data_IF_860915970973
#
_entry.id   IF_860915970973
#
_cell.length_a   1.000
_cell.length_b   1.000
_cell.length_c   1.000
_cell.angle_alpha   90.00
_cell.angle_beta   90.00
_cell.angle_gamma   90.00
#
_symmetry.space_group_name_H-M   'P 1'
#
loop_
_entity.id
_entity.type
_entity.pdbx_description
1 polymer ?
#
# COMPACT_ATOMS: atom_id res chain seq x y z
N UNK A 1 2.04 21.03 0.69
CA UNK A 1 3.36 20.41 0.77
C UNK A 1 4.46 21.45 1.03
N UNK A 2 5.29 21.30 1.67
CA UNK A 2 6.65 22.36 1.82
C UNK A 2 8.18 21.67 1.06
N UNK A 3 9.14 22.34 1.01
CA UNK A 3 10.28 21.63 0.50
C UNK A 3 10.69 20.76 0.79
N UNK A 4 10.90 20.70 2.50
CA UNK A 4 11.59 19.64 3.35
C UNK A 4 10.82 18.44 2.88
N UNK A 5 9.45 18.50 3.05
CA UNK A 5 8.66 17.50 2.52
C UNK A 5 9.04 16.94 1.42
N UNK A 6 9.25 17.42 -0.02
CA UNK A 6 9.90 17.14 -0.95
C UNK A 6 11.14 16.45 -0.99
N UNK A 7 12.24 17.15 -0.13
CA UNK A 7 13.24 16.39 -0.30
C UNK A 7 13.08 15.14 0.73
N UNK A 8 12.22 14.77 2.01
CA UNK A 8 12.16 13.78 2.06
C UNK A 8 11.59 12.65 1.42
N UNK A 9 10.64 12.97 1.01
CA UNK A 9 9.95 12.00 -0.67
C UNK A 9 10.66 11.78 -1.21
N UNK A 10 11.66 12.57 -2.02
CA UNK A 10 13.21 12.03 -2.65
C UNK A 10 14.00 11.31 -2.14
N UNK A 11 14.43 11.57 -0.70
CA UNK A 11 15.15 10.90 -0.22
C UNK A 11 15.38 9.61 -0.30
N UNK A 12 13.62 9.53 0.71
CA UNK A 12 13.20 7.96 0.64
C UNK A 12 12.84 7.00 -0.35
N UNK A 13 12.31 7.62 -1.61
CA UNK A 13 12.32 6.62 -2.96
C UNK A 13 13.80 6.59 -3.21
N UNK A 14 14.35 7.61 -3.01
CA UNK A 14 16.08 7.30 -3.83
C UNK A 14 15.55 7.53 -5.64
N UNK A 15 14.39 8.88 -5.40
CA UNK A 15 14.44 9.35 -6.88
C UNK A 15 14.21 10.73 -6.71
N UNK A 16 14.33 11.58 -7.93
CA UNK A 16 14.34 12.87 -8.54
C UNK A 16 12.93 13.12 -8.71
N UNK A 17 12.34 14.38 -7.84
CA UNK A 17 10.84 14.48 -8.87
C UNK A 17 11.21 15.29 -9.89
N UNK A 18 10.41 14.90 -10.67
CA UNK A 18 10.39 16.18 -11.97
C UNK A 18 10.30 17.51 -11.88
N UNK A 19 10.48 18.55 -12.24
CA UNK A 19 10.41 19.80 -11.62
C UNK A 19 9.13 20.44 -12.03
N UNK A 20 8.05 19.96 -13.03
CA UNK A 20 6.50 20.15 -13.13
C UNK A 20 5.98 19.57 -12.15
N UNK A 21 6.20 18.84 -11.24
CA UNK A 21 5.30 17.72 -10.46
C UNK A 21 5.85 18.73 -9.08
N UNK A 22 7.21 18.99 -8.70
CA UNK A 22 7.77 19.62 -7.55
C UNK A 22 7.08 21.03 -7.29
N UNK A 23 6.68 21.62 -8.57
CA UNK A 23 6.41 22.87 -8.58
C UNK A 23 4.67 23.13 -8.30
N UNK A 24 4.14 21.83 -9.03
CA UNK A 24 2.34 21.91 -8.56
C UNK A 24 2.03 21.48 -7.25
N UNK A 25 3.13 20.65 -6.98
CA UNK A 25 2.94 19.87 -5.24
C UNK A 25 3.24 21.39 -4.28
N UNK A 26 4.30 22.13 -4.05
CA UNK A 26 4.41 23.32 -3.50
C UNK A 26 3.38 24.21 -4.53
N UNK A 27 2.55 24.17 -5.02
CA UNK A 27 1.76 25.46 -5.38
C UNK A 27 0.28 25.17 -5.00
N UNK A 28 0.07 23.80 -4.69
CA UNK A 28 -1.14 23.38 -4.10
C UNK A 28 -1.89 23.26 -6.15
N UNK A 29 -2.47 22.27 -5.36
CA UNK A 29 -3.52 22.07 -7.12
C UNK A 29 -4.78 21.72 -6.51
N UNK A 30 -5.69 22.79 -6.75
CA UNK A 30 -7.27 22.89 -6.86
C UNK A 30 -7.70 22.41 -8.18
N UNK A 31 -8.87 21.71 -8.68
CA UNK A 31 -9.73 21.62 -9.66
C UNK A 31 -11.04 21.99 -9.69
N UNK A 32 -11.59 23.21 -10.15
CA UNK A 32 -12.68 23.56 -9.87
C UNK A 32 -13.11 24.02 -8.61
N UNK A 33 -12.51 24.66 -7.74
CA UNK A 33 -12.48 25.00 -6.53
C UNK A 33 -12.24 23.52 -5.04
N UNK A 34 -12.07 22.61 -5.83
CA UNK A 34 -12.20 21.39 -4.94
C UNK A 34 -10.62 21.07 -5.04
N UNK A 35 -10.29 20.40 -3.66
CA UNK A 35 -8.94 19.52 -4.03
C UNK A 35 -9.32 17.91 -4.74
N UNK A 36 -8.19 17.90 -5.65
CA UNK A 36 -7.88 16.59 -6.41
C UNK A 36 -8.15 15.51 -6.02
N UNK A 37 -8.27 15.01 -4.67
CA UNK A 37 -8.11 14.01 -4.23
C UNK A 37 -9.53 12.86 -4.73
N UNK A 38 -9.29 11.59 -4.75
CA UNK A 38 -8.11 10.70 -5.13
C UNK A 38 -6.98 10.61 -5.87
N UNK A 39 -7.37 11.55 -6.66
CA UNK A 39 -6.81 11.08 -8.75
C UNK A 39 -5.16 11.92 -8.53
N UNK A 40 -5.47 13.23 -7.45
CA UNK A 40 -4.06 13.55 -7.25
C UNK A 40 -3.59 14.07 -5.63
N UNK A 41 -2.40 13.44 -5.34
CA UNK A 41 -2.44 12.59 -3.89
C UNK A 41 -1.20 14.22 -3.38
N UNK A 42 -1.78 15.01 -2.44
CA UNK A 42 -1.06 16.47 -1.74
C UNK A 42 -0.78 16.08 -0.73
N UNK A 43 -1.06 15.40 0.10
CA UNK A 43 -0.50 14.84 1.78
C UNK A 43 0.85 14.19 1.08
N UNK A 44 2.09 14.96 1.68
CA UNK A 44 3.18 14.59 1.81
C UNK A 44 3.50 12.84 2.67
N UNK A 45 2.24 12.77 3.29
CA UNK A 45 2.73 11.23 4.22
C UNK A 45 2.13 10.31 3.47
N UNK A 46 1.11 10.83 3.19
CA UNK A 46 0.27 10.05 2.01
C UNK A 46 1.05 9.61 1.06
N UNK A 47 1.62 10.12 0.43
CA UNK A 47 1.93 10.32 -1.08
C UNK A 47 3.55 9.17 -1.13
N UNK A 48 4.52 9.46 0.07
CA UNK A 48 5.42 8.91 0.52
C UNK A 48 4.95 7.14 0.83
N UNK A 49 4.18 7.28 2.11
CA UNK A 49 3.07 6.12 2.58
C UNK A 49 2.97 4.92 0.77
N UNK A 50 2.45 5.39 0.72
CA UNK A 50 1.80 4.92 -0.93
C UNK A 50 2.89 4.22 -1.56
N UNK A 51 4.18 5.46 -2.27
CA UNK A 51 4.76 4.95 -3.19
C UNK A 51 5.91 3.79 -2.46
N UNK A 52 6.34 4.11 -1.46
CA UNK A 52 7.16 2.77 -0.96
C UNK A 52 6.43 1.91 -0.51
N UNK A 53 4.66 1.38 0.17
CA UNK A 53 4.06 0.10 -0.58
C UNK A 53 4.14 -0.65 -1.68
N UNK A 54 3.95 0.72 -2.87
CA UNK A 54 3.77 -0.18 -4.27
C UNK A 54 5.26 -0.45 -4.32
N UNK A 55 6.40 -0.77 -4.21
CA UNK A 55 7.57 -0.69 -3.87
C UNK A 55 8.27 -2.37 -3.05
N UNK A 56 7.40 -2.31 -1.43
CA UNK A 56 7.82 -2.80 -0.93
C UNK A 56 7.03 -4.15 -0.48
N UNK A 57 6.53 -4.04 -1.89
CA UNK A 57 5.45 -5.13 -1.69
C UNK A 57 5.75 -6.32 -2.10
N UNK A 58 6.09 -7.37 -1.69
CA UNK A 58 7.05 -8.61 -2.03
C UNK A 58 5.94 -9.96 -2.57
N UNK A 59 4.92 -9.39 -2.60
CA UNK A 59 3.86 -10.16 -3.58
C UNK A 59 3.55 -9.36 -5.00
N UNK A 60 4.47 -9.78 -5.92
CA UNK A 60 4.09 -9.36 -7.56
C UNK A 60 2.99 -9.36 -7.92
N UNK A 61 1.46 -10.27 -6.78
CA UNK A 61 0.58 -10.11 -6.68
C UNK A 61 -0.50 -8.87 -7.01
N UNK A 62 0.32 -7.79 -6.59
CA UNK A 62 -0.70 -6.47 -6.34
C UNK A 62 -0.28 -6.02 -7.83
N UNK A 63 0.35 -6.40 -8.99
CA UNK A 63 0.71 -6.21 -10.70
C UNK A 63 0.26 -7.18 -11.27
N UNK A 64 -0.37 -8.05 -11.21
CA UNK A 64 -0.67 -9.37 -11.58
C UNK A 64 0.82 -10.32 -11.83
N UNK A 65 1.68 -10.24 -10.74
CA UNK A 65 3.05 -10.58 -11.24
C UNK A 65 3.87 -9.95 -11.40
N UNK A 66 3.22 -8.75 -11.80
CA UNK A 66 4.80 -7.51 -12.35
C UNK A 66 5.33 -6.94 -10.98
N UNK A 67 6.40 -6.10 -11.26
CA UNK A 67 6.73 -5.49 -10.36
C UNK A 67 6.50 -3.86 -10.52
N UNK A 68 6.70 -3.13 -9.70
CA UNK A 68 6.29 -1.78 -9.80
C UNK A 68 7.26 -0.72 -10.38
N UNK A 69 7.17 0.23 -11.26
CA UNK A 69 8.69 0.17 -12.21
C UNK A 69 9.47 0.77 -11.07
N UNK A 70 10.49 1.02 -11.02
CA UNK A 70 11.56 1.38 -10.64
C UNK A 70 11.48 3.27 -10.47
N UNK A 71 11.17 3.88 -11.65
CA UNK A 71 11.14 5.02 -11.70
C UNK A 71 9.73 5.52 -11.82
N UNK A 72 8.74 4.80 -11.72
CA UNK A 72 7.29 5.26 -11.28
C UNK A 72 6.92 6.12 -9.92
N UNK A 73 6.54 7.08 -9.75
CA UNK A 73 6.09 7.79 -9.06
C UNK A 73 4.59 8.00 -8.88
N UNK A 74 3.68 7.15 -8.02
CA UNK A 74 2.60 7.49 -7.85
C UNK A 74 1.71 8.55 -7.88
N UNK A 75 1.26 9.41 -8.30
CA UNK A 75 0.92 10.59 -7.77
C UNK A 75 -0.78 10.68 -7.65
N UNK A 76 -1.47 9.40 -7.70
CA UNK A 76 -3.00 9.41 -7.23
C UNK A 76 -3.64 7.95 -7.65
N UNK A 77 -4.99 7.94 -7.10
CA UNK A 77 -5.68 6.69 -7.95
C UNK A 77 -6.99 7.09 -7.87
N UNK A 78 -8.14 5.84 -8.45
CA UNK A 78 -9.61 6.48 -8.57
C UNK A 78 -10.27 6.04 -7.70
N UNK A 79 -9.85 5.32 -6.52
CA UNK A 79 -10.27 4.44 -5.40
C UNK A 79 -11.03 3.20 -6.02
N UNK A 80 -10.98 2.24 -6.58
CA UNK A 80 -11.23 1.50 -7.67
C UNK A 80 -10.27 0.45 -7.66
N UNK A 81 -8.70 0.81 -7.35
CA UNK A 81 -7.43 0.29 -7.71
C UNK A 81 -6.83 0.64 -8.76
N UNK A 82 -7.06 1.65 -9.22
CA UNK A 82 -6.00 1.98 -10.69
C UNK A 82 -5.60 2.84 -10.08
N UNK A 83 -4.48 3.56 -10.25
CA UNK A 83 -3.47 4.28 -9.81
C UNK A 83 -2.32 5.05 -10.79
N UNK A 84 -2.51 6.04 -10.61
CA UNK A 84 -1.93 6.90 -11.96
C UNK A 84 -0.90 7.50 -11.32
N UNK A 85 0.28 7.37 -12.34
CA UNK A 85 1.59 7.83 -12.13
C UNK A 85 2.70 8.35 -12.73
N UNK A 86 3.64 9.02 -12.55
CA UNK A 86 4.88 9.43 -13.46
C UNK A 86 6.15 8.64 -14.09
N UNK A 87 6.77 9.00 -14.81
CA UNK A 87 8.31 8.68 -14.27
C UNK A 87 9.43 9.92 -14.07
N UNK A 88 9.90 9.31 -13.05
CA UNK A 88 10.96 10.41 -12.46
C UNK A 88 11.80 10.99 -13.37
N UNK A 89 12.48 10.39 -14.82
CA UNK A 89 13.11 10.84 -15.41
C UNK A 89 12.73 11.79 -16.65
N UNK A 90 10.99 12.29 -16.50
CA UNK A 90 10.35 12.83 -17.50
C UNK A 90 9.87 14.33 -17.13
N UNK A 91 10.24 15.34 -17.85
CA UNK A 91 10.47 16.57 -16.81
C UNK A 91 9.10 16.89 -17.46
N UNK A 92 7.72 16.67 -18.81
CA UNK A 92 7.01 16.44 -18.97
C UNK A 92 6.19 16.21 -17.89
N UNK A 93 6.40 15.35 -17.11
CA UNK A 93 5.63 14.77 -16.28
C UNK A 93 4.12 13.85 -17.29
N UNK A 94 4.88 13.11 -17.86
CA UNK A 94 3.56 12.03 -19.21
C UNK A 94 2.70 11.44 -17.84
N UNK A 95 1.58 11.41 -18.08
CA UNK A 95 0.74 10.79 -16.65
C UNK A 95 0.33 8.91 -17.54
N UNK A 96 1.03 7.88 -17.00
CA UNK A 96 0.50 6.68 -17.16
C UNK A 96 -0.59 5.97 -16.14
N UNK A 97 -1.59 5.23 -16.44
CA UNK A 97 -2.34 4.57 -15.36
C UNK A 97 -2.15 3.23 -15.47
N UNK A 98 -2.05 2.52 -14.48
CA UNK A 98 -1.97 0.98 -13.93
C UNK A 98 -3.54 0.51 -13.81
N UNK A 99 -4.17 -0.11 -14.40
CA UNK A 99 -5.37 -1.11 -14.57
C UNK A 99 -4.48 -1.97 -13.59
N UNK A 100 -5.77 -2.04 -12.50
CA UNK A 100 -5.37 -3.28 -11.28
C UNK A 100 -6.45 -4.38 -12.10
N UNK A 101 -7.24 -4.47 -13.04
CA UNK A 101 -8.04 -4.96 -13.70
C UNK A 101 -7.54 -6.24 -14.70
N UNK A 102 -6.49 -5.17 -15.57
CA UNK A 102 -5.90 -5.88 -16.95
C UNK A 102 -4.16 -6.31 -15.98
N UNK A 103 -3.77 -5.86 -15.36
CA UNK A 103 -2.62 -5.35 -15.41
C UNK A 103 -1.63 -5.05 -16.72
N UNK A 104 -2.47 -4.00 -16.80
CA UNK A 104 -1.76 -2.97 -17.83
C UNK A 104 -1.45 -1.65 -17.44
N UNK A 105 -0.58 -0.98 -18.10
CA UNK A 105 -0.18 0.53 -18.05
C UNK A 105 -0.41 0.67 -19.38
N UNK A 106 -1.49 2.06 -19.25
CA UNK A 106 -1.89 2.92 -20.11
C UNK A 106 -1.72 4.44 -20.16
N UNK A 107 -1.41 5.21 -20.96
CA UNK A 107 -1.12 6.60 -21.15
C UNK A 107 -2.26 7.24 -21.08
N UNK A 108 -2.23 8.15 -20.17
CA UNK A 108 -3.38 8.57 -19.71
C UNK A 108 -3.47 10.36 -20.36
N UNK A 109 -2.25 11.19 -20.36
CA UNK A 109 -1.97 12.32 -20.97
C UNK A 109 -0.54 12.27 -21.18
N UNK A 110 0.25 13.54 -22.39
CA UNK A 110 1.85 13.48 -22.24
C UNK A 110 2.03 14.57 -21.07
N UNK A 111 1.41 15.38 -20.38
CA UNK A 111 1.65 16.09 -19.60
C UNK A 111 1.32 16.07 -18.45
N UNK A 112 1.43 16.84 -16.97
CA UNK A 112 0.72 17.38 -15.74
C UNK A 112 -0.37 18.14 -16.37
N UNK A 113 -0.01 19.11 -16.86
CA UNK A 113 -1.29 19.84 -17.46
C UNK A 113 -2.63 19.36 -18.00
N UNK A 114 -1.93 18.31 -19.00
CA UNK A 114 -3.21 17.93 -19.59
C UNK A 114 -4.15 16.94 -18.74
N UNK A 115 -3.22 16.01 -17.85
CA UNK A 115 -3.74 15.76 -17.19
C UNK A 115 -4.84 15.95 -15.94
N UNK A 116 -4.30 16.87 -15.28
CA UNK A 116 -5.83 17.75 -14.61
C UNK A 116 -6.59 18.27 -15.40
N UNK A 117 -6.47 18.63 -16.93
CA UNK A 117 -7.53 18.87 -17.62
C UNK A 117 -8.32 18.01 -18.19
N UNK A 118 -7.51 16.56 -18.10
CA UNK A 118 -8.38 15.28 -17.85
C UNK A 118 -9.49 14.78 -16.69
N UNK A 119 -9.06 15.01 -15.81
CA UNK A 119 -9.82 14.65 -13.96
C UNK A 119 -10.87 16.16 -14.37
N UNK A 120 -10.32 17.57 -14.70
CA UNK A 120 -11.32 18.52 -14.48
C UNK A 120 -12.73 17.75 -15.43
N UNK A 121 -12.63 17.44 -16.54
CA UNK A 121 -13.43 16.77 -17.95
C UNK A 121 -14.10 15.62 -16.89
N UNK A 122 -13.57 14.90 -16.37
CA UNK A 122 -13.77 13.63 -15.33
C UNK A 122 -14.89 13.68 -14.48
N UNK A 123 -14.56 14.71 -13.72
CA UNK A 123 -15.22 15.16 -12.12
C UNK A 123 -16.81 15.75 -12.84
N UNK A 124 -16.31 16.75 -13.79
CA UNK A 124 -17.72 17.76 -14.89
C UNK A 124 -19.03 16.44 -15.12
N UNK A 125 -17.98 15.01 -15.66
CA UNK A 125 -18.62 14.19 -15.95
C UNK A 125 -19.71 13.17 -15.59
N UNK A 126 -19.09 13.05 -14.35
CA UNK A 126 -19.34 12.43 -12.99
C UNK A 126 -20.62 13.58 -12.07
N UNK A 127 -20.65 14.42 -12.26
CA UNK A 127 -21.37 15.88 -11.83
C UNK A 127 -22.45 15.62 -12.83
N UNK A 128 -22.23 15.65 -13.84
CA UNK A 128 -23.52 15.19 -14.88
C UNK A 128 -24.66 14.28 -14.61
N UNK A 129 -23.76 13.46 -14.64
CA UNK A 129 -24.48 11.73 -14.40
C UNK A 129 -25.28 11.81 -13.01
N UNK A 130 -24.60 12.14 -11.80
CA UNK A 130 -25.18 12.24 -11.21
C UNK A 130 -26.08 13.16 -10.46
N UNK A 131 -26.28 14.09 -11.45
CA UNK A 131 -26.92 15.42 -11.23
C UNK A 131 -26.64 16.54 -10.41
N UNK A 132 -25.36 16.25 -9.59
CA UNK A 132 -24.31 16.99 -8.82
C UNK A 132 -24.64 16.84 -7.33
N UNK A 133 -24.99 15.47 -7.10
CA UNK A 133 -25.02 14.72 -5.69
C UNK A 133 -23.74 13.60 -5.97
N UNK A 134 -22.62 14.45 -4.75
CA UNK A 134 -21.73 13.74 -5.36
C UNK A 134 -21.58 11.83 -4.50
N UNK A 135 -21.24 11.30 -4.82
CA UNK A 135 -21.19 10.14 -4.39
C UNK A 135 -21.67 10.22 -2.31
N UNK A 136 -22.91 8.99 -2.35
CA UNK A 136 -23.28 9.31 -1.20
C UNK A 136 -22.54 8.47 -0.15
N UNK A 137 -22.19 9.13 0.82
CA UNK A 137 -21.19 8.48 1.62
C UNK A 137 -21.59 7.53 2.62
N UNK A 138 -23.47 7.99 2.44
CA UNK A 138 -24.45 6.68 3.25
C UNK A 138 -24.00 5.41 2.54
N UNK A 139 -22.97 4.83 2.67
CA UNK A 139 -22.59 3.64 2.62
C UNK A 139 -23.26 3.23 4.22
N UNK A 140 -23.80 2.50 4.60
CA UNK A 140 -24.22 1.78 6.30
C UNK A 140 -22.59 1.18 6.12
N UNK A 141 -22.19 1.97 7.45
CA UNK A 141 -21.00 0.95 8.15
C UNK A 141 -20.91 -0.70 7.66
N UNK A 142 -19.95 -0.74 6.68
CA UNK A 142 -19.87 -2.66 6.66
C UNK A 142 -19.13 -2.58 8.29
N UNK A 143 -20.01 -3.58 8.69
CA UNK A 143 -19.77 -3.79 10.12
C UNK A 143 -18.27 -4.48 9.85
N UNK A 144 -17.61 -3.53 10.31
CA UNK A 144 -15.89 -4.13 9.98
C UNK A 144 -15.66 -5.42 11.09
N UNK A 145 -15.73 -6.55 10.89
CA UNK A 145 -14.62 -7.65 11.23
C UNK A 145 -13.51 -7.65 11.91
N UNK A 146 -13.26 -6.32 12.07
CA UNK A 146 -11.79 -5.97 12.92
C UNK A 146 -11.56 -7.05 13.81
N UNK A 147 -10.58 -8.28 12.95
CA UNK A 147 -10.52 -9.06 13.90
C UNK A 147 -9.29 -9.68 13.19
N UNK A 148 -7.83 -8.38 13.04
CA UNK A 148 -7.06 -8.61 12.76
C UNK A 148 -5.71 -8.01 14.43
N UNK A 149 -4.72 -8.82 14.32
CA UNK A 149 -3.85 -8.21 15.27
C UNK A 149 -2.32 -8.10 14.18
N UNK A 150 -1.85 -6.71 14.62
CA UNK A 150 -0.39 -6.66 13.75
C UNK A 150 0.49 -5.60 14.85
N UNK A 151 1.44 -5.85 14.82
CA UNK A 151 3.15 -5.60 15.53
C UNK A 151 3.57 -4.32 14.16
N UNK A 152 3.83 -3.08 14.54
CA UNK A 152 4.24 -1.86 14.09
C UNK A 152 5.24 -1.28 15.12
N UNK A 153 5.89 -0.33 14.59
CA UNK A 153 6.63 0.75 15.25
C UNK A 153 5.30 2.04 15.19
N UNK A 154 4.72 2.27 14.52
CA UNK A 154 3.72 3.41 14.30
C UNK A 154 2.93 3.67 14.87
N UNK A 155 1.86 4.65 14.86
CA UNK A 155 0.59 4.84 15.25
C UNK A 155 -0.48 3.97 14.76
N UNK A 156 -0.26 3.88 13.13
CA UNK A 156 -1.39 3.51 12.35
C UNK A 156 -0.39 1.84 11.51
N UNK A 157 -1.15 1.11 10.90
CA UNK A 157 -0.90 0.13 10.08
C UNK A 157 -0.71 0.55 9.05
N UNK A 158 -0.85 2.06 8.41
CA UNK A 158 -0.19 2.27 6.80
C UNK A 158 0.92 2.69 7.34
N UNK A 159 1.09 3.47 8.57
CA UNK A 159 2.90 4.58 8.61
C UNK A 159 3.45 3.39 9.24
N UNK A 160 3.58 1.64 9.19
CA UNK A 160 4.79 1.43 9.05
C UNK A 160 5.75 1.10 8.31
N UNK A 161 5.47 1.33 7.00
CA UNK A 161 6.14 1.80 5.87
C UNK A 161 7.52 2.75 6.18
N UNK A 162 6.87 3.99 6.81
CA UNK A 162 7.97 4.79 7.24
C UNK A 162 9.05 4.16 8.36
N UNK A 163 8.77 3.42 9.27
CA UNK A 163 9.84 3.17 10.14
C UNK A 163 9.89 1.29 10.01
N UNK A 164 9.67 0.58 9.24
CA UNK A 164 8.95 -0.87 8.89
C UNK A 164 10.00 -1.95 10.04
N UNK A 165 9.50 -2.45 10.34
CA UNK A 165 10.51 -3.81 11.01
C UNK A 165 11.04 -4.03 9.39
N UNK A 166 12.38 -4.44 9.87
CA UNK A 166 13.10 -5.63 8.64
C UNK A 166 12.83 -7.05 8.17
N UNK A 167 12.93 -7.39 7.11
CA UNK A 167 12.81 -8.63 6.72
C UNK A 167 13.68 -9.58 7.71
N UNK A 168 15.05 -8.89 8.20
CA UNK A 168 16.51 -9.77 8.88
C UNK A 168 15.74 -9.36 10.34
N UNK A 169 15.69 -8.51 10.99
CA UNK A 169 14.57 -8.63 12.45
C UNK A 169 13.76 -9.39 12.59
N UNK A 170 13.17 -9.25 11.65
CA UNK A 170 11.61 -10.51 11.90
C UNK A 170 12.61 -11.62 11.31
N UNK A 171 13.41 -11.85 10.46
CA UNK A 171 13.39 -13.67 10.42
C UNK A 171 14.38 -13.70 11.55
N UNK A 172 15.29 -12.66 12.52
CA UNK A 172 16.07 -13.35 13.35
C UNK A 172 15.11 -13.54 14.50
N UNK A 173 14.27 -13.38 14.34
CA UNK A 173 13.17 -13.10 15.99
C UNK A 173 12.70 -14.41 15.66
N UNK A 174 11.95 -14.96 14.07
CA UNK A 174 11.46 -16.13 13.86
C UNK A 174 12.36 -17.12 14.66
N UNK A 175 13.71 -17.37 14.02
CA UNK A 175 14.90 -18.51 14.25
C UNK A 175 15.20 -18.65 15.86
N UNK A 176 14.96 -17.51 16.67
CA UNK A 176 15.40 -17.13 17.90
C UNK A 176 14.43 -18.12 18.96
N UNK A 177 13.02 -18.48 18.01
CA UNK A 177 12.10 -18.69 18.49
C UNK A 177 10.97 -20.12 18.65
N UNK A 178 11.29 -21.00 19.19
CA UNK A 178 10.79 -22.35 19.08
C UNK A 178 9.63 -23.04 18.74
N UNK A 179 8.74 -22.17 19.00
CA UNK A 179 7.49 -22.17 18.31
C UNK A 179 6.77 -21.77 17.11
N UNK A 180 7.41 -21.25 16.59
CA UNK A 180 7.51 -20.31 14.94
C UNK A 180 8.25 -20.79 14.12
N UNK A 181 7.67 -21.76 13.19
CA UNK A 181 8.60 -21.64 11.77
C UNK A 181 8.65 -20.72 10.62
N UNK A 182 9.84 -20.31 9.92
CA UNK A 182 9.84 -19.70 9.07
C UNK A 182 9.25 -20.21 7.51
N UNK A 183 8.09 -20.21 6.95
CA UNK A 183 7.06 -21.25 6.31
C UNK A 183 8.36 -20.69 4.20
N UNK A 184 8.18 -19.36 4.37
CA UNK A 184 8.55 -18.24 3.24
C UNK A 184 7.32 -18.88 2.58
N UNK A 185 6.30 -19.36 2.13
CA UNK A 185 5.27 -19.50 0.95
C UNK A 185 4.06 -20.26 2.25
N UNK A 186 2.90 -19.72 0.98
CA UNK A 186 1.51 -19.74 1.23
C UNK A 186 1.12 -21.66 0.34
N UNK A 187 0.43 -22.51 1.11
CA UNK A 187 0.16 -23.51 0.84
C UNK A 187 -1.57 -23.45 0.50
N UNK A 188 -1.99 -23.86 -0.50
CA UNK A 188 -3.51 -24.07 -1.09
C UNK A 188 -3.58 -25.18 -1.52
N UNK A 189 -4.08 -25.74 -1.28
CA UNK A 189 -5.08 -27.14 -1.64
C UNK A 189 -6.09 -26.62 -2.80
N UNK A 190 -6.24 -27.08 -3.98
CA UNK A 190 -7.43 -26.43 -4.88
C UNK A 190 -8.43 -27.73 -4.50
N UNK A 191 -9.79 -27.34 -4.25
CA UNK A 191 -10.53 -28.38 -3.45
C UNK A 191 -11.16 -29.33 -4.84
N UNK A 192 -10.89 -28.64 -5.87
CA UNK A 192 -11.15 -29.81 -7.21
C UNK A 192 -10.49 -30.87 -7.44
N UNK A 193 -8.88 -30.70 -7.98
CA UNK A 193 -8.14 -31.22 -8.35
C UNK A 193 -7.36 -32.09 -7.35
N UNK A 194 -7.27 -31.37 -5.87
CA UNK A 194 -6.50 -31.83 -4.63
C UNK A 194 -5.33 -31.29 -5.02
N UNK A 195 -4.40 -30.54 -6.18
CA UNK A 195 -3.21 -30.10 -6.39
C UNK A 195 -2.95 -28.76 -5.29
N UNK A 196 -1.76 -29.15 -4.79
CA UNK A 196 -0.67 -28.09 -3.89
C UNK A 196 -0.40 -26.99 -4.80
N UNK A 197 -1.12 -26.03 -4.51
CA UNK A 197 -0.77 -24.56 -5.08
C UNK A 197 0.30 -23.82 -3.56
N UNK A 198 1.15 -23.38 -4.70
CA UNK A 198 2.04 -22.64 -3.60
C UNK A 198 2.23 -21.08 -4.24
N UNK A 199 2.42 -20.38 -3.05
CA UNK A 199 2.51 -18.82 -3.25
C UNK A 199 3.10 -18.69 -2.34
N UNK A 200 4.68 -17.92 -3.44
CA UNK A 200 5.84 -17.54 -2.36
C UNK A 200 5.40 -16.42 -1.64
N UNK A 201 5.53 -16.14 -0.29
CA UNK A 201 5.58 -15.53 0.96
C UNK A 201 6.70 -15.19 1.90
N UNK A 202 7.75 -14.73 1.48
CA UNK A 202 8.70 -14.96 2.04
C UNK A 202 9.18 -14.53 3.65
N UNK A 203 8.35 -13.51 4.34
CA UNK A 203 8.26 -13.37 5.78
C UNK A 203 7.41 -13.90 6.45
N UNK A 204 6.64 -14.96 5.35
CA UNK A 204 5.60 -15.90 5.83
C UNK A 204 6.27 -16.69 7.18
N UNK A 205 5.64 -16.60 8.78
CA UNK A 205 5.83 -17.67 9.62
C UNK A 205 4.99 -18.23 10.30
N UNK A 206 4.79 -19.26 10.69
CA UNK A 206 3.79 -20.15 10.79
C UNK A 206 3.89 -20.86 12.85
N UNK A 207 2.60 -21.01 13.52
CA UNK A 207 2.82 -21.18 14.83
C UNK A 207 1.81 -22.55 14.65
N UNK A 208 2.70 -23.47 15.29
CA UNK A 208 1.68 -24.86 15.08
C UNK A 208 0.74 -24.73 16.32
N UNK A 209 -0.86 -24.55 16.09
CA UNK A 209 -1.72 -25.06 17.53
C UNK A 209 -2.18 -26.54 17.20
N UNK A 210 -3.00 -27.23 18.73
CA UNK A 210 -3.29 -28.23 18.51
C UNK A 210 -4.26 -29.24 17.28
N UNK A 211 -5.16 -27.80 16.61
CA UNK A 211 -5.84 -28.28 15.89
C UNK A 211 -5.98 -27.18 14.22
N UNK A 212 -4.92 -26.48 14.66
CA UNK A 212 -4.70 -25.37 13.13
C UNK A 212 -3.24 -25.12 13.43
N UNK A 213 -2.85 -23.77 12.54
CA UNK A 213 -1.68 -23.27 11.90
C UNK A 213 -2.39 -21.58 12.19
N UNK A 214 -1.59 -21.03 13.18
CA UNK A 214 -1.77 -19.46 13.00
C UNK A 214 -0.41 -19.00 12.10
N UNK A 215 -0.77 -18.21 10.82
CA UNK A 215 0.00 -17.68 9.91
C UNK A 215 0.43 -15.65 10.42
N UNK A 216 1.54 -15.90 10.65
CA UNK A 216 2.22 -14.42 10.58
C UNK A 216 2.75 -13.87 9.89
N UNK A 217 2.12 -12.89 8.96
CA UNK A 217 2.37 -12.24 7.56
C UNK A 217 3.50 -11.08 7.53
N UNK A 218 4.17 -10.90 7.13
CA UNK A 218 5.37 -9.98 6.92
C UNK A 218 4.82 -9.03 6.14
N UNK A 219 4.66 -7.71 5.79
CA UNK A 219 4.07 -7.09 4.67
C UNK A 219 4.47 -5.94 4.95
N UNK A 220 5.10 -5.30 4.26
CA UNK A 220 5.44 -3.45 4.15
C UNK A 220 6.08 -3.27 5.73
N UNK A 221 6.82 -3.93 5.85
CA UNK A 221 7.67 -3.43 7.40
C UNK A 221 6.65 -3.76 8.75
N UNK A 222 5.63 -4.05 8.01
CA UNK A 222 4.70 -4.75 9.61
C UNK A 222 4.53 -6.51 9.79
N UNK A 223 3.98 -6.97 10.96
CA UNK A 223 3.99 -8.54 11.00
C UNK A 223 2.37 -8.42 11.23
N UNK A 224 1.26 -9.06 10.27
CA UNK A 224 0.04 -9.15 10.90
C UNK A 224 -0.59 -10.60 10.89
N UNK A 225 -1.57 -11.01 11.90
CA UNK A 225 -1.99 -12.06 12.16
C UNK A 225 -3.71 -11.96 12.02
N UNK A 226 -3.90 -12.46 11.05
CA UNK A 226 -5.42 -12.59 10.99
C UNK A 226 -6.18 -13.58 11.94
N UNK A 227 -7.51 -12.40 12.50
CA UNK A 227 -7.90 -13.85 13.54
C UNK A 227 -7.45 -14.52 14.58
N UNK A 228 -6.44 -13.55 15.39
CA UNK A 228 -5.32 -14.59 16.24
C UNK A 228 -6.22 -15.03 17.29
N UNK A 229 -5.54 -16.65 17.84
CA UNK A 229 -6.12 -16.65 18.84
C UNK A 229 -5.01 -16.11 20.29
N UNK A 230 -5.75 -16.85 21.22
CA UNK A 230 -4.68 -15.62 22.20
C UNK A 230 -3.48 -16.18 22.90
N UNK A 231 -2.98 -17.36 22.24
CA UNK A 231 -1.56 -17.87 21.88
C UNK A 231 -0.53 -16.55 21.22
N UNK A 232 -1.94 -16.58 19.63
CA UNK A 232 -0.96 -15.91 18.80
C UNK A 232 -1.12 -14.80 19.49
N UNK A 233 -1.67 -14.14 19.87
CA UNK A 233 -1.70 -12.41 21.02
C UNK A 233 -0.54 -12.46 21.66
N UNK A 234 -0.75 -13.23 22.57
CA UNK A 234 1.01 -13.43 23.51
C UNK A 234 2.08 -13.24 22.62
N UNK A 235 2.13 -14.28 21.58
CA UNK A 235 3.74 -14.41 20.85
C UNK A 235 3.32 -13.01 19.67
N UNK A 236 2.59 -12.38 19.83
CA UNK A 236 2.63 -11.13 18.87
C UNK A 236 3.39 -9.51 20.29
N UNK A 237 3.08 -10.19 21.11
CA UNK A 237 3.33 -9.22 22.45
C UNK A 237 4.90 -9.43 22.47
N UNK A 238 5.45 -10.46 23.10
CA UNK A 238 7.08 -11.04 23.05
C UNK A 238 7.38 -10.49 21.81
N UNK A 239 6.82 -10.89 20.65
CA UNK A 239 7.19 -10.20 19.76
C UNK A 239 7.76 -8.40 19.25
N UNK A 240 6.86 -8.30 19.82
CA UNK A 240 6.70 -6.34 19.67
C UNK A 240 7.85 -6.39 20.60
N UNK A 241 7.91 -6.86 21.96
CA UNK A 241 8.77 -6.32 23.00
C UNK A 241 10.22 -6.70 22.13
N UNK A 242 10.31 -7.42 21.78
CA UNK A 242 11.77 -7.80 21.28
C UNK A 242 12.35 -6.68 19.97
N UNK A 243 11.48 -6.66 19.22
CA UNK A 243 11.51 -5.95 17.87
C UNK A 243 11.56 -4.44 18.21
N UNK A 244 11.22 -3.71 19.90
CA UNK A 244 10.54 -2.89 19.63
C UNK A 244 9.68 -1.72 18.88
N UNK A 245 8.47 -2.90 19.11
CA UNK A 245 7.27 -2.23 18.37
C UNK A 245 6.09 -2.41 19.43
N UNK A 246 4.91 -2.28 19.02
CA UNK A 246 3.67 -2.84 19.58
C UNK A 246 2.68 -3.45 18.60
N UNK A 247 2.09 -3.76 19.72
CA UNK A 247 0.55 -4.76 19.10
C UNK A 247 -0.75 -3.64 19.07
N UNK A 248 -1.04 -3.67 17.71
CA UNK A 248 -2.35 -3.11 17.22
C UNK A 248 -3.78 -3.94 17.03
N UNK A 249 -4.55 -3.63 17.55
CA UNK A 249 -5.60 -4.58 17.66
C UNK A 249 -6.85 -4.39 17.13
N UNK A 250 -7.88 -5.09 16.03
CA UNK A 250 -9.21 -4.59 15.65
C UNK A 250 -8.96 -3.58 14.60
N UNK A 251 -8.31 -4.23 13.78
CA UNK A 251 -8.29 -3.91 12.19
C UNK A 251 -8.61 -4.63 10.94
#
# INVERSE_FOLDING_TARGET
MNSEDLTLIETRLALKLPAAYRDALLAGVELNSSAPEPYFQQDATELLITNLELRMSPNQDAFDGGAWPADGICIGDDGSGNIYFIRANDEKCAVECYDHETGEFEAVSDSLEGYFAYIENLLRTMAAITGGRGPSIDSPPVAEHKSGAAIVRTATLRESVLNPISMEEWTAFVESDAELEMRGYRSIVNPFNREEIRTESPGLAVMQEDDSNQEFEYTCGRIMVRRPSHAALAKLDEAASVLNAKVLTGW
#
